data_IF_958051970941
#
_entry.id   IF_958051970941
#
_cell.length_a   1.000
_cell.length_b   1.000
_cell.length_c   1.000
_cell.angle_alpha   90.00
_cell.angle_beta   90.00
_cell.angle_gamma   90.00
#
_symmetry.space_group_name_H-M   'P 1'
#
loop_
_entity.id
_entity.type
_entity.pdbx_description
1 polymer ?
#
# COMPACT_ATOMS: atom_id res chain seq x y z
N UNK A 1 -3.76 -11.63 0.16
CA UNK A 1 -3.47 -10.17 -0.04
C UNK A 1 -2.74 -9.93 1.35
N UNK A 2 -2.18 -8.94 1.22
CA UNK A 2 -1.45 -8.52 2.91
C UNK A 2 -1.76 -7.14 2.98
N UNK A 3 -2.55 -6.83 4.24
CA UNK A 3 -3.51 -5.28 4.62
C UNK A 3 -2.08 -5.02 5.46
N UNK A 4 -1.58 -3.88 5.78
CA UNK A 4 -0.46 -3.27 6.44
C UNK A 4 -1.32 -3.48 7.69
N UNK A 5 -2.78 -2.64 7.77
CA UNK A 5 -3.69 -1.93 8.55
C UNK A 5 -3.91 -3.39 10.18
N UNK A 6 -4.29 -4.52 8.78
CA UNK A 6 -4.77 -5.72 9.70
C UNK A 6 -3.45 -6.14 10.18
N UNK A 7 -1.93 -6.11 9.81
CA UNK A 7 -0.99 -6.67 10.31
C UNK A 7 -0.58 -5.88 11.60
N UNK A 8 -0.67 -4.67 11.24
CA UNK A 8 -0.51 -4.31 12.54
C UNK A 8 -1.21 -3.72 13.87
N UNK A 9 -2.78 -3.11 13.21
CA UNK A 9 -3.87 -2.83 13.95
C UNK A 9 -4.53 -4.65 14.90
N UNK A 10 -4.88 -5.51 13.73
CA UNK A 10 -5.70 -6.24 14.13
C UNK A 10 -4.82 -7.31 15.20
N UNK A 11 -3.55 -7.62 13.98
CA UNK A 11 -3.17 -9.05 15.09
C UNK A 11 -1.62 -8.71 15.72
N UNK A 12 -1.30 -7.21 15.78
CA UNK A 12 0.15 -6.51 16.61
C UNK A 12 -0.69 -5.80 17.35
N UNK A 13 -1.17 -5.33 17.47
CA UNK A 13 -1.54 -3.96 18.39
C UNK A 13 -0.74 -2.87 18.15
N UNK A 14 -0.14 -2.61 17.71
CA UNK A 14 1.25 -1.62 17.47
C UNK A 14 0.92 -0.79 17.02
N UNK A 15 1.80 0.37 17.28
CA UNK A 15 1.71 2.06 16.90
C UNK A 15 2.57 1.81 15.40
N UNK A 16 2.45 2.48 14.32
CA UNK A 16 2.59 2.79 13.12
C UNK A 16 3.90 3.86 13.36
N UNK A 17 4.63 3.32 13.94
CA UNK A 17 6.15 3.71 13.71
C UNK A 17 7.63 3.33 13.21
N UNK A 18 8.50 4.36 13.57
CA UNK A 18 9.80 3.58 12.42
C UNK A 18 10.01 2.43 13.11
N UNK A 19 10.31 1.08 12.41
CA UNK A 19 11.24 -0.08 13.20
C UNK A 19 9.73 -0.72 14.13
N UNK A 20 8.18 -0.30 13.29
CA UNK A 20 7.46 -1.36 14.80
C UNK A 20 7.56 -2.68 14.02
N UNK A 21 7.16 -3.39 15.11
CA UNK A 21 7.20 -5.15 14.95
C UNK A 21 6.46 -5.25 13.44
N UNK A 22 5.34 -4.77 12.91
CA UNK A 22 4.33 -5.13 11.97
C UNK A 22 5.53 -5.25 10.47
N UNK A 23 6.59 -4.21 10.27
CA UNK A 23 7.54 -4.28 9.38
C UNK A 23 7.93 -5.91 8.69
N UNK A 24 8.31 -6.47 9.82
CA UNK A 24 9.07 -7.80 9.60
C UNK A 24 7.88 -8.73 9.65
N UNK A 25 7.05 -8.72 10.20
CA UNK A 25 5.77 -9.30 9.79
C UNK A 25 5.28 -9.63 8.63
N UNK A 26 5.31 -8.47 7.89
CA UNK A 26 4.46 -7.86 6.56
C UNK A 26 5.22 -8.63 5.62
N UNK A 27 6.87 -8.50 5.84
CA UNK A 27 7.58 -8.94 5.04
C UNK A 27 7.68 -10.28 4.94
N UNK A 28 7.86 -11.55 6.11
CA UNK A 28 7.83 -12.60 6.22
C UNK A 28 6.68 -13.00 4.83
N UNK A 29 5.12 -12.52 5.50
CA UNK A 29 4.10 -13.27 4.96
C UNK A 29 4.09 -12.71 3.72
N UNK A 30 4.80 -11.48 3.62
CA UNK A 30 5.09 -11.35 1.29
C UNK A 30 6.11 -12.44 0.75
N UNK A 31 6.32 -12.00 1.29
CA UNK A 31 7.91 -13.18 0.83
C UNK A 31 7.77 -14.80 0.90
N UNK A 32 6.82 -15.03 1.74
CA UNK A 32 6.18 -16.77 1.88
C UNK A 32 5.46 -16.87 1.13
N UNK A 33 4.25 -16.10 0.51
CA UNK A 33 3.71 -16.26 -0.64
C UNK A 33 4.30 -16.27 -2.08
N UNK A 34 5.38 -16.10 -2.30
CA UNK A 34 6.18 -16.16 -2.98
C UNK A 34 6.52 -17.73 -3.93
N UNK A 35 6.14 -18.25 -5.10
CA UNK A 35 6.20 -19.52 -5.57
C UNK A 35 5.02 -20.26 -4.94
N UNK A 36 4.09 -20.03 -4.04
CA UNK A 36 2.95 -20.30 -3.42
C UNK A 36 1.62 -20.10 -4.01
N UNK A 37 1.69 -18.44 -4.29
CA UNK A 37 0.25 -17.74 -4.30
C UNK A 37 0.75 -17.42 -6.06
N UNK A 38 -0.33 -17.26 -7.07
CA UNK A 38 -0.48 -17.02 -8.14
C UNK A 38 -0.11 -15.10 -8.38
N UNK A 39 -0.71 -14.53 -6.98
CA UNK A 39 -0.35 -13.44 -7.20
C UNK A 39 -0.47 -12.48 -5.66
N UNK A 40 0.88 -12.16 -5.27
CA UNK A 40 1.39 -11.22 -3.34
C UNK A 40 0.31 -10.42 -3.73
N UNK A 41 -0.43 -9.54 -2.78
CA UNK A 41 -0.85 -8.30 -2.98
C UNK A 41 -0.59 -8.00 -1.73
N UNK A 42 0.62 -6.79 -1.49
CA UNK A 42 0.99 -5.92 -0.07
C UNK A 42 0.05 -4.62 -0.51
N UNK A 43 -0.94 -4.20 0.51
CA UNK A 43 -1.33 -2.85 -0.03
C UNK A 43 -1.53 -2.18 1.91
N UNK A 44 -1.76 -0.70 1.38
CA UNK A 44 -1.42 0.31 2.95
C UNK A 44 -1.44 1.52 3.07
N UNK A 45 -1.32 2.50 3.72
CA UNK A 45 -0.47 3.83 4.06
C UNK A 45 0.96 2.80 4.31
N UNK A 46 1.76 3.06 3.12
CA UNK A 46 3.09 2.26 3.67
C UNK A 46 3.96 3.90 3.53
N UNK A 47 4.10 4.89 4.52
CA UNK A 47 5.13 5.90 4.42
C UNK A 47 6.30 5.27 3.80
N UNK A 48 6.74 5.90 3.22
CA UNK A 48 8.41 5.78 2.75
C UNK A 48 9.41 5.73 3.82
N UNK A 49 9.19 6.89 4.34
CA UNK A 49 9.70 6.72 5.75
C UNK A 49 10.09 5.60 6.74
N UNK A 50 8.95 4.99 6.61
CA UNK A 50 9.17 3.77 7.47
C UNK A 50 8.68 2.55 6.81
N UNK A 51 8.54 2.37 5.85
CA UNK A 51 8.48 1.16 5.17
C UNK A 51 9.24 0.93 3.62
N UNK A 52 9.81 1.98 3.15
CA UNK A 52 10.58 1.90 2.25
C UNK A 52 11.78 0.84 1.97
N UNK A 53 12.41 0.89 3.01
CA UNK A 53 13.54 -0.04 2.84
C UNK A 53 13.14 -1.44 2.90
N UNK A 54 11.92 -1.43 3.02
CA UNK A 54 11.19 -2.92 3.74
C UNK A 54 10.77 -3.41 2.26
N UNK A 55 9.88 -1.92 1.58
CA UNK A 55 9.73 -2.38 -0.09
C UNK A 55 10.12 -2.72 -1.07
N UNK A 56 11.36 -1.95 -0.37
CA UNK A 56 12.78 -2.27 -1.94
C UNK A 56 12.82 -3.90 -1.41
N UNK A 57 13.55 -4.31 -0.59
CA UNK A 57 14.10 -5.38 0.06
C UNK A 57 13.04 -6.59 -1.22
N UNK A 58 11.92 -6.34 -0.53
CA UNK A 58 10.80 -6.92 -1.32
C UNK A 58 10.47 -6.98 -2.99
N UNK A 59 11.08 -5.71 -3.37
CA UNK A 59 11.25 -5.85 -4.82
C UNK A 59 12.15 -6.79 -5.31
N UNK A 60 13.18 -6.47 -4.50
CA UNK A 60 14.95 -7.32 -4.72
C UNK A 60 14.50 -8.88 -4.86
N UNK A 61 13.43 -9.44 -3.67
CA UNK A 61 13.07 -10.79 -3.38
C UNK A 61 12.53 -10.74 -4.70
N UNK A 62 11.71 -10.41 -4.87
CA UNK A 62 11.03 -10.76 -6.27
C UNK A 62 11.34 -10.79 -7.63
N UNK A 63 12.51 -10.58 -7.70
CA UNK A 63 13.50 -10.51 -8.84
C UNK A 63 13.14 -9.58 -9.71
N UNK A 64 12.21 -8.15 -9.14
CA UNK A 64 11.84 -7.74 -10.64
C UNK A 64 10.83 -7.79 -10.97
N UNK A 65 9.78 -8.82 -10.19
CA UNK A 65 8.42 -9.79 -11.04
C UNK A 65 7.52 -8.62 -9.42
N UNK A 66 7.38 -7.17 -9.00
CA UNK A 66 6.45 -6.83 -8.31
C UNK A 66 6.43 -5.40 -8.95
N UNK A 67 5.75 -5.21 -9.10
CA UNK A 67 4.65 -3.47 -9.73
C UNK A 67 4.42 -3.02 -8.44
N UNK A 68 4.68 -1.56 -8.88
CA UNK A 68 4.36 -0.82 -7.23
C UNK A 68 3.74 0.19 -7.93
N UNK A 69 2.05 0.67 -7.33
CA UNK A 69 1.65 1.45 -7.64
C UNK A 69 1.34 2.34 -6.44
N UNK A 70 0.87 3.92 -6.98
CA UNK A 70 0.71 4.58 -5.92
C UNK A 70 -0.36 5.35 -6.07
N UNK A 71 -1.19 5.67 -5.20
CA UNK A 71 -2.75 6.74 -5.46
C UNK A 71 -1.98 7.65 -5.47
N UNK A 72 -1.75 8.79 -6.54
CA UNK A 72 -1.20 10.25 -6.33
C UNK A 72 -2.55 11.14 -6.27
N UNK A 73 -3.29 11.59 -5.13
CA UNK A 73 -4.34 12.05 -5.58
C UNK A 73 -4.54 13.27 -4.54
N UNK A 74 -5.40 14.35 -4.55
CA UNK A 74 -5.36 15.57 -3.71
C UNK A 74 -5.83 14.94 -2.40
N UNK A 75 -5.59 15.55 -1.63
CA UNK A 75 -5.81 15.17 -0.09
C UNK A 75 -7.93 15.06 -0.15
N UNK A 76 -8.49 16.13 -1.25
CA UNK A 76 -9.65 16.32 -0.74
C UNK A 76 -10.52 15.37 -1.78
N UNK A 77 -10.02 14.39 -2.56
CA UNK A 77 -10.22 13.20 -3.30
C UNK A 77 -9.80 11.69 -2.41
N UNK A 78 -8.91 12.18 -1.59
CA UNK A 78 -8.78 11.01 -0.87
C UNK A 78 -9.87 11.32 0.47
N UNK A 79 -10.47 11.99 0.80
CA UNK A 79 -11.28 12.17 1.67
C UNK A 79 -12.78 12.04 1.02
N UNK A 80 -13.26 11.79 0.14
CA UNK A 80 -13.93 11.94 -0.77
C UNK A 80 -14.37 10.28 -1.20
N UNK A 81 -12.91 9.78 -1.06
CA UNK A 81 -13.09 8.04 -1.54
C UNK A 81 -13.28 7.50 0.01
N UNK A 82 -12.82 7.59 0.90
CA UNK A 82 -12.76 7.15 2.42
C UNK A 82 -13.98 7.43 3.12
N UNK A 83 -14.37 8.59 2.33
CA UNK A 83 -16.40 8.82 3.20
C UNK A 83 -17.66 7.73 1.97
N UNK A 84 -16.87 7.07 0.96
CA UNK A 84 -17.69 5.96 0.70
C UNK A 84 -17.31 4.72 0.62
N UNK A 85 -16.38 4.52 1.89
CA UNK A 85 -15.75 2.96 2.29
C UNK A 85 -16.24 2.63 3.27
N UNK A 86 -16.61 1.49 3.68
CA UNK A 86 -17.24 1.02 4.84
C UNK A 86 -16.09 1.34 6.75
N UNK A 87 -14.86 1.41 6.19
CA UNK A 87 -14.36 1.77 7.25
C UNK A 87 -14.14 3.51 7.69
N UNK A 88 -15.00 4.19 6.95
CA UNK A 88 -15.74 5.88 7.42
C UNK A 88 -15.38 6.23 8.72
N UNK A 89 -16.27 5.08 9.36
CA UNK A 89 -17.08 5.56 10.90
C UNK A 89 -15.84 4.91 11.90
N UNK A 90 -14.78 4.16 11.40
CA UNK A 90 -13.63 3.98 12.02
C UNK A 90 -12.74 4.72 12.08
N UNK A 91 -12.90 5.65 11.22
CA UNK A 91 -11.53 6.77 11.29
C UNK A 91 -11.87 8.24 10.66
N UNK A 92 -12.10 9.03 10.62
CA UNK A 92 -12.14 10.60 10.06
C UNK A 92 -11.45 11.35 9.13
N UNK A 93 -11.44 12.21 8.59
CA UNK A 93 -10.94 13.10 7.85
C UNK A 93 -9.75 13.94 8.99
N UNK A 94 -9.76 13.88 10.15
CA UNK A 94 -8.84 14.54 10.78
C UNK A 94 -7.61 13.55 11.12
N UNK A 95 -7.57 12.35 11.09
CA UNK A 95 -6.93 10.74 11.24
C UNK A 95 -6.24 10.89 9.34
N UNK A 96 -7.20 11.28 8.43
CA UNK A 96 -6.48 11.00 6.96
C UNK A 96 -5.61 12.57 6.61
N UNK A 97 -5.99 13.10 7.77
CA UNK A 97 -4.85 14.75 7.04
C UNK A 97 -3.41 14.10 8.14
N UNK A 98 -3.55 14.03 9.15
CA UNK A 98 -2.59 13.69 10.50
C UNK A 98 -1.72 12.13 9.28
N UNK A 99 -2.33 11.27 8.61
CA UNK A 99 -1.43 10.40 8.13
C UNK A 99 -1.18 10.74 6.96
N UNK A 100 -1.27 12.14 5.70
CA UNK A 100 -1.63 12.43 4.76
C UNK A 100 0.12 13.18 4.48
N UNK A 101 0.75 12.47 3.52
CA UNK A 101 2.24 12.63 3.06
C UNK A 101 1.58 12.41 1.57
N UNK A 102 2.06 14.34 1.07
CA UNK A 102 1.73 14.36 -0.58
C UNK A 102 3.43 13.97 -1.02
N UNK A 103 2.73 13.25 -1.98
CA UNK A 103 3.78 12.57 -2.88
C UNK A 103 5.03 11.85 -2.46
N UNK A 104 4.36 11.16 -1.75
CA UNK A 104 5.87 10.14 -0.82
C UNK A 104 5.52 9.05 -1.65
N UNK A 105 6.33 9.41 -3.08
CA UNK A 105 6.61 7.99 -3.83
C UNK A 105 7.94 7.15 -3.16
N UNK A 106 7.78 5.75 -3.58
CA UNK A 106 8.56 4.99 -3.36
C UNK A 106 10.29 5.61 -4.30
N UNK A 107 9.95 5.64 -5.53
CA UNK A 107 11.32 6.11 -6.50
C UNK A 107 11.37 5.11 -6.67
N UNK A 108 10.94 3.89 -7.20
CA UNK A 108 11.36 2.75 -8.11
C UNK A 108 11.00 3.40 -9.76
N UNK A 109 12.04 2.66 -10.41
CA UNK A 109 11.74 2.91 -11.70
C UNK A 109 10.81 2.42 -12.64
N UNK A 110 9.88 1.15 -11.96
CA UNK A 110 8.60 0.58 -12.31
C UNK A 110 7.69 1.25 -11.73
N UNK A 111 7.85 2.46 -10.67
CA UNK A 111 6.45 2.91 -9.84
C UNK A 111 5.21 3.57 -10.76
N UNK A 112 4.22 2.82 -10.79
CA UNK A 112 2.98 3.87 -11.69
C UNK A 112 1.97 4.56 -10.34
N UNK A 113 1.93 5.84 -11.25
CA UNK A 113 1.24 6.75 -10.54
C UNK A 113 -0.56 6.87 -11.51
N UNK A 114 -1.36 6.15 -10.29
CA UNK A 114 -2.37 6.21 -10.26
C UNK A 114 -2.92 7.93 -9.91
N UNK A 115 -4.13 8.24 -10.43
CA UNK A 115 -4.06 9.99 -10.45
C UNK A 115 -5.82 10.06 -10.27
N UNK A 116 -6.30 11.35 -10.07
CA UNK A 116 -7.61 11.30 -9.30
C UNK A 116 -8.60 11.22 -11.06
N UNK A 117 -8.24 11.21 -12.06
CA UNK A 117 -8.61 10.88 -13.24
C UNK A 117 -9.29 9.58 -13.64
N UNK A 118 -8.48 8.68 -12.68
CA UNK A 118 -8.07 7.45 -13.21
C UNK A 118 -9.87 6.60 -12.48
N UNK A 119 -10.61 5.80 -13.07
CA UNK A 119 -11.47 5.14 -12.84
C UNK A 119 -11.44 3.90 -11.68
N UNK A 120 -12.25 3.62 -10.96
CA UNK A 120 -11.50 1.84 -10.53
C UNK A 120 -11.63 1.20 -11.51
N UNK A 121 -12.41 1.28 -12.73
CA UNK A 121 -12.85 0.22 -13.72
C UNK A 121 -11.39 0.31 -14.35
N UNK A 122 -10.58 1.15 -14.78
CA UNK A 122 -9.32 1.84 -15.13
C UNK A 122 -8.50 0.97 -14.47
N UNK A 123 -8.28 1.76 -13.55
CA UNK A 123 -7.23 1.09 -12.57
C UNK A 123 -6.90 -0.61 -12.44
N UNK A 124 -8.38 -1.12 -12.04
CA UNK A 124 -7.94 -2.24 -12.28
C UNK A 124 -7.80 -2.82 -13.76
N UNK A 125 -8.41 -2.38 -14.93
CA UNK A 125 -7.54 -3.06 -16.35
C UNK A 125 -6.08 -2.71 -16.80
N UNK A 126 -5.69 -1.47 -16.00
CA UNK A 126 -4.38 -1.45 -16.09
C UNK A 126 -3.41 -1.87 -15.09
N UNK A 127 -4.05 -2.80 -14.26
CA UNK A 127 -3.24 -3.95 -13.05
C UNK A 127 -3.38 -4.98 -14.17
N UNK A 128 -4.72 -5.40 -14.53
CA UNK A 128 -4.65 -6.53 -14.92
C UNK A 128 -3.77 -7.15 -16.43
N UNK A 129 -3.74 -6.00 -16.82
CA UNK A 129 -2.72 -5.74 -18.36
C UNK A 129 -1.36 -5.98 -18.35
N UNK A 130 -0.92 -5.84 -16.62
CA UNK A 130 0.73 -6.24 -16.43
C UNK A 130 0.77 -7.54 -15.67
N UNK A 131 -0.45 -8.25 -15.67
CA UNK A 131 -0.61 -9.68 -14.78
C UNK A 131 -0.17 -10.59 -15.92
N UNK A 132 -1.10 -10.65 -16.75
CA UNK A 132 -1.20 -11.71 -17.95
C UNK A 132 0.60 -11.57 -18.46
#
# INVERSE_FOLDING_TARGET
MVSQDVVRRDMLSVRDRKGNLSLELIRQITEYGKGKCEFVILEGILMKERYGEMLMDLIRFYEGNADVYYFDLPFEKTVERHQSRALADAFGEDSLRAWWHPKDYLGTSGETMLTEEMTEESILGLISSRIV
#
